data_IF_041311920734
#
_entry.id   IF_041311920734
#
_cell.length_a   1.000
_cell.length_b   1.000
_cell.length_c   1.000
_cell.angle_alpha   90.00
_cell.angle_beta   90.00
_cell.angle_gamma   90.00
#
_symmetry.space_group_name_H-M   'P 1'
#
loop_
_entity.id
_entity.type
_entity.pdbx_description
1 polymer ?
#
# COMPACT_ATOMS: atom_id res chain seq x y z
N UNK A 1 -25.61 8.57 -22.09
CA UNK A 1 -25.72 8.87 -20.56
C UNK A 1 -24.85 10.70 -20.35
N UNK A 2 -25.75 10.69 -19.42
CA UNK A 2 -24.86 11.87 -18.78
C UNK A 2 -23.77 11.14 -18.44
N UNK A 3 -22.73 12.24 -17.68
CA UNK A 3 -21.61 11.82 -16.96
C UNK A 3 -21.26 11.37 -15.86
N UNK A 4 -22.46 10.95 -14.90
CA UNK A 4 -22.42 10.36 -13.97
C UNK A 4 -22.76 9.32 -13.89
N UNK A 5 -23.86 8.89 -15.09
CA UNK A 5 -24.22 7.11 -15.14
C UNK A 5 -23.10 6.66 -15.86
N UNK A 6 -22.20 7.25 -16.31
CA UNK A 6 -20.94 6.75 -17.32
C UNK A 6 -19.96 6.28 -16.18
N UNK A 7 -19.78 7.51 -15.00
CA UNK A 7 -18.77 7.17 -13.83
C UNK A 7 -19.28 5.66 -13.07
N UNK A 8 -20.84 5.51 -12.54
CA UNK A 8 -21.52 4.68 -12.17
C UNK A 8 -20.93 3.52 -12.80
N UNK A 9 -21.43 2.98 -14.18
CA UNK A 9 -21.70 2.20 -14.77
C UNK A 9 -19.69 1.60 -14.80
N UNK A 10 -18.99 2.39 -15.32
CA UNK A 10 -17.20 2.38 -14.93
C UNK A 10 -16.94 1.60 -13.73
N UNK A 11 -17.42 2.49 -12.69
CA UNK A 11 -17.20 1.36 -10.93
C UNK A 11 -17.92 0.58 -10.89
N UNK A 12 -19.08 0.09 -11.18
CA UNK A 12 -19.64 -0.97 -10.72
C UNK A 12 -19.02 -2.45 -12.51
N UNK A 13 -18.02 -1.88 -13.54
CA UNK A 13 -17.30 -3.21 -13.84
C UNK A 13 -15.98 -3.03 -13.43
N UNK A 14 -15.25 -2.06 -12.62
CA UNK A 14 -14.34 -2.49 -11.61
C UNK A 14 -14.67 -3.29 -10.75
N UNK A 15 -15.49 -2.96 -10.08
CA UNK A 15 -15.84 -3.63 -8.59
C UNK A 15 -15.82 -5.09 -9.29
N UNK A 16 -16.99 -5.32 -10.44
CA UNK A 16 -17.11 -6.91 -10.60
C UNK A 16 -16.35 -7.41 -11.34
N UNK A 17 -15.00 -6.78 -11.96
CA UNK A 17 -13.82 -7.69 -12.64
C UNK A 17 -12.86 -7.85 -11.14
N UNK A 18 -12.49 -7.07 -10.22
CA UNK A 18 -11.95 -6.80 -8.99
C UNK A 18 -12.82 -7.95 -8.23
N UNK A 19 -13.88 -8.04 -8.03
CA UNK A 19 -14.66 -9.10 -7.24
C UNK A 19 -15.17 -11.16 -7.55
N UNK A 20 -14.66 -10.92 -9.28
CA UNK A 20 -14.83 -12.00 -9.79
C UNK A 20 -13.19 -12.33 -10.06
N UNK A 21 -12.51 -11.64 -10.07
CA UNK A 21 -10.83 -12.38 -10.47
C UNK A 21 -10.21 -12.62 -8.62
N UNK A 22 -10.14 -11.85 -7.79
CA UNK A 22 -9.74 -12.15 -6.33
C UNK A 22 -9.78 -13.46 -6.20
N UNK A 23 -10.95 -13.96 -6.19
CA UNK A 23 -11.87 -15.03 -5.62
C UNK A 23 -11.06 -16.92 -6.17
N UNK A 24 -10.50 -16.38 -7.46
CA UNK A 24 -9.78 -17.23 -8.48
C UNK A 24 -8.42 -17.45 -8.12
N UNK A 25 -8.02 -16.71 -7.49
CA UNK A 25 -6.50 -16.63 -7.20
C UNK A 25 -6.07 -18.27 -6.51
N UNK A 26 -7.32 -18.73 -6.29
CA UNK A 26 -6.79 -20.41 -5.70
C UNK A 26 -6.31 -21.34 -6.77
N UNK A 27 -7.19 -20.99 -8.07
CA UNK A 27 -7.01 -21.46 -9.43
C UNK A 27 -5.24 -21.85 -9.68
N UNK A 28 -4.90 -20.51 -9.29
CA UNK A 28 -3.14 -20.59 -9.53
C UNK A 28 -1.84 -22.03 -9.03
N UNK A 29 -2.60 -21.41 -7.67
CA UNK A 29 -1.84 -22.33 -6.01
C UNK A 29 -2.83 -22.09 -4.79
N UNK A 30 -3.21 -23.09 -4.31
CA UNK A 30 -3.78 -23.19 -3.19
C UNK A 30 -4.19 -22.40 -1.91
N UNK A 31 -2.26 -22.17 -1.91
CA UNK A 31 -1.57 -21.34 -0.31
C UNK A 31 -1.25 -20.12 -1.05
N UNK A 32 -1.17 -19.54 -2.40
CA UNK A 32 -1.46 -18.24 -2.77
C UNK A 32 -2.52 -17.28 -2.23
N UNK A 33 -3.52 -17.25 -2.52
CA UNK A 33 -4.58 -16.54 -2.04
C UNK A 33 -4.30 -16.19 -0.58
N UNK A 34 -3.97 -16.73 0.44
CA UNK A 34 -3.49 -16.60 1.68
C UNK A 34 -2.20 -16.32 2.33
N UNK A 35 -1.35 -16.07 1.26
CA UNK A 35 -0.14 -16.00 1.19
C UNK A 35 1.02 -16.57 2.05
N UNK A 36 0.16 -17.93 2.22
CA UNK A 36 1.40 -19.01 2.62
C UNK A 36 2.18 -19.74 1.80
N UNK A 37 1.72 -18.90 0.27
CA UNK A 37 2.87 -19.89 -0.54
C UNK A 37 4.21 -18.56 -0.38
N UNK A 38 3.92 -17.44 -0.67
CA UNK A 38 4.96 -16.81 -0.11
C UNK A 38 5.97 -16.75 0.49
N UNK A 39 5.26 -17.13 2.25
CA UNK A 39 6.21 -17.10 3.26
C UNK A 39 7.02 -18.36 3.22
N UNK A 40 6.28 -19.41 2.66
CA UNK A 40 6.95 -20.89 1.90
C UNK A 40 8.60 -20.64 0.84
N UNK A 41 7.92 -19.83 0.03
CA UNK A 41 9.08 -19.45 -1.30
C UNK A 41 10.11 -18.43 -0.53
N UNK A 42 9.68 -17.78 0.49
CA UNK A 42 10.74 -16.88 0.92
C UNK A 42 11.79 -17.92 2.55
N UNK A 43 11.41 -19.13 2.88
CA UNK A 43 11.79 -19.43 3.86
C UNK A 43 12.65 -20.51 2.72
N UNK A 44 12.41 -21.23 1.76
CA UNK A 44 13.17 -21.64 0.70
C UNK A 44 14.13 -21.05 0.05
N UNK A 45 14.05 -19.77 -0.26
CA UNK A 45 14.97 -18.94 -1.13
C UNK A 45 15.96 -18.35 0.28
N UNK A 46 15.64 -18.20 1.11
CA UNK A 46 16.73 -18.22 2.36
C UNK A 46 17.71 -19.01 2.64
N UNK A 47 16.65 -20.11 3.07
CA UNK A 47 17.12 -21.67 3.15
C UNK A 47 18.59 -22.60 2.37
N UNK A 48 17.66 -22.19 0.77
CA UNK A 48 18.44 -22.66 0.06
C UNK A 48 19.13 -22.33 -1.35
N UNK A 49 19.27 -20.69 -1.01
CA UNK A 49 19.85 -20.34 -2.31
C UNK A 49 18.63 -20.29 -3.42
N UNK A 50 17.33 -21.19 -3.60
CA UNK A 50 16.31 -21.39 -4.34
C UNK A 50 15.19 -22.27 -4.02
N UNK A 51 14.23 -21.44 -4.91
CA UNK A 51 12.79 -21.64 -4.56
C UNK A 51 12.13 -22.06 -6.38
N UNK A 52 11.38 -23.35 -5.84
CA UNK A 52 10.25 -23.85 -7.33
C UNK A 52 9.07 -23.84 -6.90
N UNK A 53 8.07 -22.76 -7.68
CA UNK A 53 6.54 -23.25 -7.85
C UNK A 53 6.34 -23.65 -9.30
N UNK A 54 5.26 -24.44 -9.33
CA UNK A 54 4.66 -24.55 -9.89
C UNK A 54 2.92 -24.29 -10.25
N UNK A 55 3.04 -23.03 -11.34
CA UNK A 55 1.74 -22.65 -10.85
C UNK A 55 1.03 -22.86 -12.02
N UNK A 56 -0.48 -23.07 -12.14
CA UNK A 56 -1.65 -23.36 -13.07
C UNK A 56 -1.27 -21.87 -14.14
N UNK A 57 -1.08 -22.82 -15.82
CA UNK A 57 -1.11 -20.88 -16.53
C UNK A 57 -2.99 -20.87 -17.02
N UNK A 58 -3.75 -21.89 -16.77
CA UNK A 58 -5.38 -21.46 -16.96
C UNK A 58 -5.76 -20.31 -16.78
N UNK A 59 -5.83 -19.63 -15.43
CA UNK A 59 -6.24 -18.51 -14.75
C UNK A 59 -5.42 -17.18 -15.27
N UNK A 60 -4.39 -17.52 -15.72
CA UNK A 60 -2.98 -16.31 -15.62
C UNK A 60 -3.57 -15.83 -17.46
N UNK A 61 -4.13 -16.83 -18.54
CA UNK A 61 -4.78 -16.12 -19.92
C UNK A 61 -6.12 -15.91 -19.81
N UNK A 62 -7.05 -16.52 -18.85
CA UNK A 62 -8.50 -15.83 -18.61
C UNK A 62 -8.45 -14.51 -17.73
N UNK A 63 -7.85 -13.86 -16.67
CA UNK A 63 -7.17 -12.94 -16.16
C UNK A 63 -6.76 -12.02 -17.08
N UNK A 64 -5.67 -12.25 -17.80
CA UNK A 64 -5.07 -11.16 -18.79
C UNK A 64 -6.09 -10.76 -19.84
N UNK A 65 -6.66 -12.10 -20.72
CA UNK A 65 -7.77 -11.65 -21.75
C UNK A 65 -9.12 -10.60 -21.04
N UNK A 66 -9.72 -10.94 -19.40
CA UNK A 66 -10.44 -10.38 -19.41
C UNK A 66 -10.24 -8.89 -18.54
N UNK A 67 -8.97 -9.09 -18.51
CA UNK A 67 -8.18 -7.37 -18.40
C UNK A 67 -8.08 -6.57 -19.44
N UNK A 68 -7.41 -7.18 -20.78
CA UNK A 68 -7.55 -6.92 -22.50
C UNK A 68 -9.18 -6.54 -22.64
N UNK A 69 -10.62 -6.64 -21.86
CA UNK A 69 -11.47 -6.57 -22.50
C UNK A 69 -11.84 -5.59 -21.80
N UNK A 70 -11.93 -5.44 -20.59
CA UNK A 70 -12.02 -4.33 -19.54
C UNK A 70 -11.75 -2.66 -19.80
N UNK A 71 -10.18 -2.85 -20.44
CA UNK A 71 -9.70 -1.70 -20.84
C UNK A 71 -10.36 -0.68 -21.86
N UNK A 72 -10.83 -1.63 -23.12
CA UNK A 72 -11.19 -0.57 -24.04
C UNK A 72 -12.82 -0.25 -23.59
N UNK A 73 -13.05 -1.26 -23.03
CA UNK A 73 -14.91 -0.91 -22.09
C UNK A 73 -14.63 0.45 -21.59
N UNK A 74 -13.74 0.07 -20.39
CA UNK A 74 -13.51 1.77 -19.50
C UNK A 74 -13.49 2.80 -20.76
N UNK A 75 -12.49 2.81 -21.81
CA UNK A 75 -11.87 3.95 -22.83
C UNK A 75 -13.18 4.19 -23.37
N UNK A 76 -14.12 3.76 -24.16
CA UNK A 76 -15.46 3.87 -24.46
C UNK A 76 -16.43 4.40 -23.56
N UNK A 77 -16.65 3.56 -22.68
CA UNK A 77 -17.99 4.15 -21.34
C UNK A 77 -17.24 5.26 -20.86
N UNK A 78 -15.73 6.19 -21.10
CA UNK A 78 -15.60 7.46 -20.47
C UNK A 78 -15.05 8.39 -21.10
N UNK A 79 -14.76 8.14 -22.53
CA UNK A 79 -14.81 8.97 -23.87
C UNK A 79 -15.74 9.87 -24.02
N UNK A 80 -15.07 11.53 -23.70
CA UNK A 80 -15.23 12.55 -23.29
C UNK A 80 -15.95 13.04 -22.22
N UNK A 81 -16.51 12.18 -21.37
CA UNK A 81 -16.72 12.61 -20.13
C UNK A 81 -15.59 12.97 -18.94
N UNK A 82 -14.47 12.49 -19.12
CA UNK A 82 -13.13 13.14 -18.23
C UNK A 82 -13.14 14.81 -18.83
N UNK A 83 -13.78 15.38 -18.70
CA UNK A 83 -13.58 16.86 -18.96
C UNK A 83 -12.33 17.55 -17.97
N UNK A 84 -12.08 17.24 -16.84
CA UNK A 84 -10.92 17.96 -15.98
C UNK A 84 -9.51 16.99 -16.65
N UNK A 85 -8.88 18.49 -16.87
CA UNK A 85 -7.28 17.82 -16.72
C UNK A 85 -6.83 17.57 -15.58
N UNK A 86 -5.72 16.55 -15.45
CA UNK A 86 -5.33 15.89 -14.28
C UNK A 86 -4.63 16.88 -13.80
N UNK A 87 -3.97 18.05 -13.88
CA UNK A 87 -3.75 19.45 -12.86
C UNK A 87 -4.87 20.09 -11.98
N UNK A 88 -5.85 19.95 -12.57
CA UNK A 88 -7.55 20.72 -11.62
C UNK A 88 -7.38 19.52 -10.82
N UNK A 89 -7.65 18.17 -11.68
CA UNK A 89 -8.03 17.47 -10.25
C UNK A 89 -6.96 17.45 -9.41
N UNK A 90 -5.87 17.59 -9.49
CA UNK A 90 -4.64 17.32 -8.05
C UNK A 90 -4.99 18.62 -7.51
N UNK A 91 -4.64 19.65 -8.18
CA UNK A 91 -4.77 21.20 -7.22
C UNK A 91 -6.09 20.92 -6.54
N UNK A 92 -7.43 20.71 -7.19
CA UNK A 92 -8.76 20.88 -6.39
C UNK A 92 -8.57 19.71 -4.66
N UNK A 93 -7.93 18.54 -5.49
CA UNK A 93 -7.75 17.16 -4.87
C UNK A 93 -7.07 18.02 -2.73
N UNK A 94 -5.76 18.67 -3.09
CA UNK A 94 -5.16 19.37 -2.51
C UNK A 94 -5.68 20.42 -1.23
N UNK A 95 -6.56 21.51 -2.42
CA UNK A 95 -7.46 22.46 -1.65
C UNK A 95 -8.60 22.21 -0.54
N UNK A 96 -9.05 20.63 -1.18
CA UNK A 96 -10.57 19.88 -0.56
C UNK A 96 -9.56 19.49 0.90
N UNK A 97 -8.19 18.61 0.88
CA UNK A 97 -7.76 18.08 1.71
C UNK A 97 -7.58 19.02 3.10
N UNK A 98 -7.09 20.62 2.73
CA UNK A 98 -6.77 21.22 3.45
C UNK A 98 -7.75 21.93 4.30
N UNK A 99 -8.76 22.00 3.09
CA UNK A 99 -10.21 22.83 4.28
C UNK A 99 -10.63 21.59 4.93
N UNK A 100 -10.60 20.28 4.54
CA UNK A 100 -10.87 19.09 5.26
C UNK A 100 -9.94 19.48 6.89
N UNK A 101 -8.82 19.39 6.68
CA UNK A 101 -8.60 19.49 8.02
C UNK A 101 -8.44 20.92 8.49
N UNK A 102 -8.61 22.16 8.33
CA UNK A 102 -9.12 23.05 8.85
C UNK A 102 -10.74 23.41 9.12
N UNK A 103 -11.41 22.49 8.56
CA UNK A 103 -13.29 22.57 9.16
C UNK A 103 -12.72 21.17 10.83
N UNK A 104 -12.18 20.49 10.31
CA UNK A 104 -11.77 19.45 11.29
C UNK A 104 -11.36 20.25 13.23
N UNK A 105 -10.15 21.35 12.51
CA UNK A 105 -9.74 21.88 13.97
C UNK A 105 -10.96 22.75 14.55
N UNK A 106 -11.75 23.44 13.77
CA UNK A 106 -12.68 23.99 13.63
C UNK A 106 -14.16 23.38 14.77
N UNK A 107 -14.47 22.60 13.73
CA UNK A 107 -15.84 21.66 14.01
C UNK A 107 -15.90 20.24 14.32
N UNK A 108 -14.61 19.48 14.58
CA UNK A 108 -14.40 18.32 14.70
C UNK A 108 -14.36 17.12 13.14
N UNK A 109 -14.39 15.84 14.00
CA UNK A 109 -13.80 15.11 12.56
C UNK A 109 -15.32 14.88 11.89
N UNK A 110 -16.79 14.17 12.90
CA UNK A 110 -17.52 13.97 12.56
C UNK A 110 -18.63 15.13 11.30
N UNK A 111 -18.21 16.47 12.28
CA UNK A 111 -18.75 17.23 11.29
C UNK A 111 -18.27 18.27 10.08
N UNK A 112 -16.87 17.26 9.70
CA UNK A 112 -16.08 17.94 8.60
C UNK A 112 -16.00 16.69 7.77
N UNK A 113 -16.90 15.69 7.81
CA UNK A 113 -16.76 14.55 7.03
C UNK A 113 -17.18 14.69 5.56
N UNK A 114 -18.16 15.34 5.67
CA UNK A 114 -19.23 15.85 4.37
C UNK A 114 -17.34 16.76 3.35
N UNK A 115 -16.64 17.48 4.09
CA UNK A 115 -15.91 18.45 3.37
C UNK A 115 -15.22 17.27 2.84
N UNK A 116 -14.04 16.12 3.14
CA UNK A 116 -13.87 14.90 2.66
C UNK A 116 -14.33 14.48 1.80
N UNK A 117 -15.85 14.17 1.08
CA UNK A 117 -16.14 13.55 0.96
C UNK A 117 -16.49 14.47 -0.81
N UNK A 118 -16.21 15.82 -0.33
CA UNK A 118 -16.06 16.77 -2.22
C UNK A 118 -14.89 15.88 -3.13
N UNK A 119 -13.99 15.56 -2.30
CA UNK A 119 -12.98 15.02 -3.50
C UNK A 119 -13.22 13.95 -4.32
N UNK A 120 -15.04 13.70 -4.29
CA UNK A 120 -15.17 12.69 -5.04
C UNK A 120 -16.28 13.17 -6.40
N UNK A 121 -16.99 14.32 -6.04
CA UNK A 121 -16.81 15.35 -7.15
C UNK A 121 -15.78 15.86 -7.76
N UNK A 122 -14.53 15.69 -7.88
CA UNK A 122 -13.48 16.01 -8.49
C UNK A 122 -13.02 15.22 -8.87
N UNK A 123 -12.91 13.70 -8.47
CA UNK A 123 -12.20 12.61 -8.95
C UNK A 123 -13.53 11.47 -8.57
N UNK A 124 -14.52 11.06 -9.42
CA UNK A 124 -15.38 10.47 -8.91
C UNK A 124 -15.16 8.85 -8.79
N UNK A 125 -14.36 8.60 -9.67
CA UNK A 125 -13.56 7.16 -10.25
C UNK A 125 -12.84 6.86 -8.79
N UNK A 126 -12.22 7.51 -7.83
CA UNK A 126 -11.41 7.59 -6.93
C UNK A 126 -12.25 6.85 -5.39
N UNK A 127 -13.45 6.93 -5.87
CA UNK A 127 -14.32 6.43 -4.60
C UNK A 127 -14.26 4.73 -5.18
N UNK A 128 -14.31 4.15 -6.15
CA UNK A 128 -14.28 2.81 -6.23
C UNK A 128 -12.81 2.54 -5.70
N UNK A 129 -11.92 3.01 -6.79
CA UNK A 129 -10.52 2.68 -5.97
C UNK A 129 -10.34 2.10 -4.06
N UNK A 130 -11.17 3.49 -3.72
CA UNK A 130 -11.16 3.48 -2.22
C UNK A 130 -11.79 2.08 -1.17
N UNK A 131 -12.66 1.58 -2.30
CA UNK A 131 -13.25 0.42 -1.53
C UNK A 131 -12.09 -0.57 -2.14
N UNK A 132 -11.69 -0.47 -2.97
CA UNK A 132 -10.45 -1.38 -3.30
C UNK A 132 -9.48 -1.58 -2.29
N UNK A 133 -8.52 -0.14 -2.15
CA UNK A 133 -7.96 0.16 -1.36
C UNK A 133 -8.40 -0.54 -0.20
N UNK A 134 -9.09 -0.38 0.57
CA UNK A 134 -9.99 -0.68 1.81
C UNK A 134 -10.07 -2.14 2.14
N UNK A 135 -10.27 -2.34 0.86
CA UNK A 135 -9.93 -3.81 1.22
C UNK A 135 -8.96 -4.82 1.09
N UNK A 136 -7.93 -4.19 0.22
CA UNK A 136 -6.55 -4.30 0.58
C UNK A 136 -5.66 -4.59 1.81
N UNK A 137 -5.77 -3.58 2.42
CA UNK A 137 -5.38 -3.03 3.94
C UNK A 137 -6.34 -3.63 5.04
N UNK A 138 -7.70 -3.16 4.55
CA UNK A 138 -8.51 -2.90 5.90
C UNK A 138 -8.70 -4.40 6.83
N UNK A 139 -8.13 -5.50 6.27
CA UNK A 139 -7.55 -7.01 6.96
C UNK A 139 -6.41 -6.46 8.28
N UNK A 140 -5.63 -5.93 7.37
CA UNK A 140 -4.43 -5.77 8.40
C UNK A 140 -4.52 -4.60 9.62
N UNK A 141 -5.61 -3.55 9.49
CA UNK A 141 -6.18 -2.64 10.41
C UNK A 141 -7.18 -3.71 11.54
N UNK A 142 -7.90 -4.68 11.06
CA UNK A 142 -8.16 -5.43 11.88
C UNK A 142 -7.74 -6.06 12.82
N UNK A 143 -6.82 -6.87 12.07
CA UNK A 143 -5.43 -7.84 13.06
C UNK A 143 -5.07 -6.46 14.21
N UNK A 144 -5.11 -5.72 13.89
CA UNK A 144 -4.29 -4.82 14.15
C UNK A 144 -5.22 -4.04 15.84
N UNK A 145 -6.92 -3.91 15.48
CA UNK A 145 -7.31 -3.49 16.64
C UNK A 145 -7.97 -5.19 17.04
N UNK A 146 -7.55 -6.00 16.92
CA UNK A 146 -8.31 -6.63 17.73
C UNK A 146 -7.22 -7.17 18.64
N UNK A 147 -6.02 -7.18 18.10
CA UNK A 147 -4.96 -7.50 19.53
C UNK A 147 -4.38 -6.42 20.04
N UNK A 148 -4.90 -4.97 19.71
CA UNK A 148 -5.01 -3.60 20.34
C UNK A 148 -5.90 -3.98 21.55
N UNK A 149 -7.23 -3.74 20.76
CA UNK A 149 -8.26 -4.15 21.94
C UNK A 149 -7.98 -5.91 23.22
N UNK A 150 -6.82 -6.70 22.68
CA UNK A 150 -6.98 -7.78 23.51
C UNK A 150 -5.83 -7.45 24.65
N UNK A 151 -5.14 -6.38 24.19
CA UNK A 151 -3.78 -6.28 24.87
C UNK A 151 -4.25 -5.06 25.92
N UNK A 152 -5.07 -4.02 25.48
CA UNK A 152 -5.56 -2.98 26.34
C UNK A 152 -6.69 -3.42 27.41
N UNK A 153 -7.55 -4.52 27.40
CA UNK A 153 -8.25 -5.26 28.13
C UNK A 153 -7.35 -5.99 29.11
N UNK A 154 -6.11 -6.74 28.43
CA UNK A 154 -5.31 -7.46 29.91
C UNK A 154 -4.28 -6.75 30.31
N UNK A 155 -3.67 -5.65 30.21
CA UNK A 155 -2.72 -5.32 30.95
C UNK A 155 -3.29 -4.89 32.04
N UNK A 156 -4.07 -4.50 32.64
CA UNK A 156 -4.94 -3.52 33.77
C UNK A 156 -5.10 -4.92 34.86
N UNK A 157 -5.04 -6.34 33.90
CA UNK A 157 -5.56 -7.38 34.53
C UNK A 157 -3.90 -8.26 34.99
N UNK A 158 -2.94 -7.56 34.93
CA UNK A 158 -1.59 -7.96 35.61
C UNK A 158 -1.25 -7.91 37.30
N UNK A 159 -0.76 -9.20 37.86
CA UNK A 159 -0.74 -8.87 38.85
C UNK A 159 0.38 -7.77 39.53
N UNK A 160 1.21 -7.21 38.77
CA UNK A 160 1.66 -6.16 38.76
C UNK A 160 1.90 -4.79 38.31
N UNK A 161 1.76 -3.75 38.36
CA UNK A 161 1.97 -2.40 37.96
C UNK A 161 2.97 -2.51 36.64
N UNK A 162 2.32 -1.99 35.51
CA UNK A 162 3.04 -1.21 34.58
C UNK A 162 3.39 -0.14 34.39
N UNK A 163 3.99 0.92 34.24
CA UNK A 163 3.94 2.01 34.28
C UNK A 163 3.51 2.74 33.45
N UNK A 164 2.25 3.13 33.39
CA UNK A 164 1.63 4.06 32.45
C UNK A 164 2.41 5.31 31.87
N UNK A 165 2.84 5.38 30.77
CA UNK A 165 3.89 6.57 29.98
C UNK A 165 2.51 6.90 29.14
N UNK A 166 2.43 7.99 29.01
CA UNK A 166 1.40 8.31 28.04
C UNK A 166 1.75 9.43 26.99
N UNK A 167 1.52 8.95 25.61
CA UNK A 167 1.86 9.93 24.83
C UNK A 167 0.24 10.69 24.12
N UNK A 168 1.01 12.02 24.13
CA UNK A 168 -0.32 12.63 23.66
C UNK A 168 -0.49 13.08 22.52
N UNK A 169 -1.35 12.74 21.43
CA UNK A 169 -1.16 13.19 20.01
C UNK A 169 -1.66 14.81 19.76
N UNK A 170 -0.87 15.75 20.25
CA UNK A 170 -0.72 17.31 20.44
C UNK A 170 -0.11 17.78 18.76
N UNK A 171 0.31 19.01 18.74
CA UNK A 171 0.89 19.81 18.28
C UNK A 171 2.38 18.99 18.24
N UNK A 172 2.99 18.94 19.37
CA UNK A 172 4.14 18.52 19.21
C UNK A 172 4.77 17.72 18.60
N UNK A 173 3.49 16.25 19.10
CA UNK A 173 3.49 14.72 18.37
C UNK A 173 3.44 15.19 17.26
N UNK A 174 2.89 15.65 16.48
CA UNK A 174 2.45 15.90 15.06
C UNK A 174 3.57 16.48 14.62
N UNK A 175 4.72 17.87 14.75
CA UNK A 175 5.59 18.30 14.81
C UNK A 175 6.94 16.63 14.37
N UNK A 176 7.05 16.60 15.77
CA UNK A 176 8.31 15.36 15.92
C UNK A 176 8.00 14.10 14.63
N UNK A 177 6.85 13.91 14.53
CA UNK A 177 6.77 12.63 13.77
C UNK A 177 7.02 12.98 12.60
N UNK A 178 6.24 14.21 12.13
CA UNK A 178 6.77 14.49 10.14
C UNK A 178 8.13 14.90 10.68
N UNK A 179 8.32 15.48 11.57
CA UNK A 179 10.30 16.02 11.54
C UNK A 179 10.91 14.42 11.61
N UNK A 180 10.72 13.40 12.12
CA UNK A 180 11.38 12.34 12.03
C UNK A 180 11.52 11.40 10.90
N UNK A 181 10.38 11.44 9.89
CA UNK A 181 10.07 11.24 8.27
C UNK A 181 10.34 12.01 7.79
N UNK A 182 10.54 13.12 7.63
CA UNK A 182 11.25 13.94 6.92
C UNK A 182 12.99 13.71 7.31
N UNK A 183 13.59 13.46 8.32
CA UNK A 183 14.96 12.98 8.30
C UNK A 183 15.14 11.58 8.11
N UNK A 184 14.17 10.57 7.99
CA UNK A 184 14.66 9.52 7.61
C UNK A 184 14.37 9.57 6.60
N UNK A 185 13.69 9.84 5.36
CA UNK A 185 13.51 10.37 3.91
C UNK A 185 14.95 10.62 3.67
N UNK A 186 15.71 11.82 4.35
CA UNK A 186 17.13 12.42 3.76
C UNK A 186 18.20 11.59 4.44
N UNK A 187 17.90 10.35 4.91
CA UNK A 187 18.73 9.67 5.57
C UNK A 187 18.72 8.04 4.11
N UNK A 188 17.31 7.67 4.23
CA UNK A 188 17.82 6.80 2.78
C UNK A 188 18.15 7.43 1.57
N UNK A 189 17.73 9.03 1.32
CA UNK A 189 18.21 9.36 0.16
C UNK A 189 19.59 9.04 0.06
N UNK A 190 19.93 10.18 0.81
CA UNK A 190 21.89 10.13 1.13
C UNK A 190 22.50 8.67 0.99
N UNK A 191 21.86 7.58 1.42
CA UNK A 191 22.78 6.27 1.59
C UNK A 191 22.35 5.27 0.66
N UNK A 192 21.30 5.60 -0.23
CA UNK A 192 20.94 4.48 -1.32
C UNK A 192 20.42 5.34 -2.32
N UNK A 193 20.29 6.73 -2.64
CA UNK A 193 19.75 6.90 -4.12
C UNK A 193 20.73 7.09 -4.58
N UNK A 194 20.37 7.25 -6.27
CA UNK A 194 20.93 7.20 -7.54
C UNK A 194 20.60 9.23 -6.97
N UNK A 195 21.83 10.15 -7.48
CA UNK A 195 21.91 11.75 -7.14
C UNK A 195 20.65 12.01 -8.79
N UNK A 196 19.83 12.53 -7.89
CA UNK A 196 19.06 13.43 -8.69
C UNK A 196 19.51 14.67 -8.80
N UNK A 197 19.43 15.43 -9.82
CA UNK A 197 19.88 16.79 -10.10
C UNK A 197 18.68 17.93 -9.26
N UNK A 198 19.55 18.48 -8.78
CA UNK A 198 19.13 19.78 -7.48
C UNK A 198 17.61 20.35 -7.65
N UNK A 199 17.09 20.63 -9.24
CA UNK A 199 16.07 21.07 -9.33
C UNK A 199 14.92 19.79 -9.24
N UNK A 200 15.01 18.57 -9.52
CA UNK A 200 14.54 17.53 -10.07
C UNK A 200 13.67 16.77 -7.90
N UNK A 201 15.52 16.78 -7.48
CA UNK A 201 15.19 16.42 -5.98
C UNK A 201 14.49 17.51 -5.03
N UNK A 202 14.14 19.02 -5.26
CA UNK A 202 13.59 19.52 -4.79
C UNK A 202 12.29 19.74 -5.10
N UNK A 203 11.90 19.09 -6.62
CA UNK A 203 10.51 18.78 -7.01
C UNK A 203 10.05 17.70 -6.34
N UNK A 204 10.93 16.61 -5.58
CA UNK A 204 10.68 15.34 -4.72
C UNK A 204 10.12 15.60 -3.74
N UNK A 205 11.27 16.72 -2.90
CA UNK A 205 11.16 16.47 -1.77
C UNK A 205 9.70 17.60 -1.14
N UNK A 206 9.42 18.83 -2.25
CA UNK A 206 8.23 19.52 -1.87
C UNK A 206 6.84 18.94 -2.42
N UNK A 207 6.83 18.06 -4.02
CA UNK A 207 5.54 17.38 -4.43
C UNK A 207 5.45 16.47 -3.45
N UNK A 208 6.44 15.58 -3.27
CA UNK A 208 6.42 13.89 -2.41
C UNK A 208 5.58 14.53 -0.92
N UNK A 209 6.15 14.94 -0.51
CA UNK A 209 6.21 15.18 0.94
C UNK A 209 4.53 15.97 0.97
N UNK A 210 4.00 16.83 0.48
CA UNK A 210 2.63 17.11 -0.15
C UNK A 210 1.90 16.74 -0.27
N UNK A 211 2.44 15.44 -1.28
CA UNK A 211 1.18 14.39 -1.35
C UNK A 211 1.51 12.97 -0.87
N UNK A 212 1.98 12.94 -0.33
CA UNK A 212 2.28 11.38 0.69
C UNK A 212 2.02 12.24 2.27
N UNK A 213 2.02 13.12 2.60
CA UNK A 213 1.72 13.35 4.65
C UNK A 213 0.67 14.50 4.68
N UNK A 214 0.14 15.06 3.98
CA UNK A 214 -0.91 15.96 4.07
C UNK A 214 -2.04 15.43 4.74
N UNK A 215 -2.19 13.98 4.10
CA UNK A 215 -3.07 13.23 5.27
C UNK A 215 -2.84 13.05 6.56
N UNK A 216 -1.84 12.77 6.94
CA UNK A 216 -1.70 13.19 8.61
C UNK A 216 -1.89 14.43 9.51
N UNK A 217 -1.76 15.58 8.31
CA UNK A 217 -2.57 16.49 9.20
C UNK A 217 -4.03 16.16 9.38
N UNK A 218 -4.47 15.53 8.72
CA UNK A 218 -6.07 15.11 8.97
C UNK A 218 -6.14 14.43 10.10
N UNK A 219 -5.37 13.25 10.11
CA UNK A 219 -5.36 12.25 11.10
C UNK A 219 -5.09 13.29 12.61
N UNK A 220 -3.88 13.64 12.80
CA UNK A 220 -4.05 14.19 13.75
C UNK A 220 -4.47 15.53 14.32
N UNK A 221 -5.21 16.24 13.42
CA UNK A 221 -6.45 17.17 13.89
C UNK A 221 -7.57 16.16 14.30
N UNK A 222 -7.51 15.30 13.97
CA UNK A 222 -8.74 14.62 14.17
C UNK A 222 -8.80 13.81 15.48
N UNK A 223 -7.55 13.04 15.90
CA UNK A 223 -7.14 12.66 17.01
C UNK A 223 -6.12 13.40 18.22
N UNK A 224 -6.36 14.77 17.94
CA UNK A 224 -5.98 15.46 18.74
C UNK A 224 -6.30 15.49 20.27
N UNK A 225 -5.26 15.52 20.94
CA UNK A 225 -5.73 15.26 22.17
C UNK A 225 -5.77 14.04 22.76
N UNK A 226 -5.73 12.67 21.55
CA UNK A 226 -5.70 11.64 22.00
C UNK A 226 -4.43 11.01 22.90
N UNK A 227 -5.04 10.42 24.41
CA UNK A 227 -3.54 9.51 25.07
C UNK A 227 -3.99 8.32 24.99
N UNK A 228 -2.06 7.81 24.60
CA UNK A 228 -2.15 6.41 24.41
C UNK A 228 -0.99 6.03 25.21
N UNK A 229 -1.06 5.07 25.48
CA UNK A 229 -0.31 4.04 26.97
C UNK A 229 0.57 3.80 25.55
N UNK A 230 2.31 3.92 25.59
CA UNK A 230 3.21 3.47 25.27
C UNK A 230 3.16 2.17 25.49
N UNK A 231 3.17 1.32 26.69
CA UNK A 231 3.53 0.10 26.83
C UNK A 231 2.08 -0.95 26.16
N UNK A 232 1.25 -0.68 25.84
CA UNK A 232 0.23 -0.71 25.01
C UNK A 232 0.14 -0.72 23.55
N UNK A 233 0.97 0.32 23.20
CA UNK A 233 1.70 0.36 21.81
C UNK A 233 2.40 -0.55 21.23
N UNK A 234 3.99 -0.91 22.09
CA UNK A 234 5.22 -1.31 22.07
C UNK A 234 4.25 -3.07 22.25
N UNK A 235 3.57 -3.15 22.74
CA UNK A 235 3.02 -5.10 23.17
C UNK A 235 1.95 -4.72 21.96
N UNK A 236 1.33 -4.73 21.42
CA UNK A 236 0.40 -4.56 20.31
C UNK A 236 1.26 -5.17 18.89
N UNK A 237 2.17 -3.58 18.81
CA UNK A 237 3.26 -3.84 18.01
C UNK A 237 3.99 -5.33 17.92
N UNK A 238 4.86 -5.23 19.24
CA UNK A 238 5.59 -6.57 18.75
C UNK A 238 4.69 -8.15 18.68
N UNK A 239 3.43 -8.08 19.06
CA UNK A 239 2.39 -9.09 18.95
C UNK A 239 2.06 -9.12 16.94
N UNK A 240 1.74 -8.15 16.89
CA UNK A 240 1.50 -7.65 15.00
C UNK A 240 2.45 -8.26 14.48
N UNK A 241 3.68 -7.82 14.86
CA UNK A 241 4.82 -7.90 13.94
C UNK A 241 5.23 -9.78 14.08
N UNK A 242 5.11 -10.25 15.61
CA UNK A 242 5.34 -11.43 15.82
C UNK A 242 4.32 -12.36 15.02
N UNK A 243 2.97 -12.05 15.21
CA UNK A 243 1.91 -13.00 14.19
C UNK A 243 1.90 -12.60 12.87
N UNK A 244 2.62 -11.58 12.07
CA UNK A 244 3.06 -11.64 11.08
C UNK A 244 4.13 -12.48 10.47
N UNK A 245 5.28 -12.40 11.11
CA UNK A 245 6.43 -12.93 10.77
C UNK A 245 6.50 -14.11 11.00
N UNK A 246 6.06 -14.77 12.13
CA UNK A 246 5.69 -16.32 12.34
C UNK A 246 4.29 -17.23 11.21
N UNK A 247 4.23 -16.22 10.09
CA UNK A 247 3.26 -16.93 9.11
C UNK A 247 1.69 -17.11 10.17
N UNK A 248 1.60 -16.38 11.19
CA UNK A 248 0.37 -16.45 11.63
C UNK A 248 -1.10 -16.07 10.73
N UNK A 249 -0.71 -14.90 10.43
CA UNK A 249 -1.63 -14.08 9.53
C UNK A 249 -1.73 -15.29 8.52
N UNK A 250 -0.59 -15.34 7.54
CA UNK A 250 -1.65 -16.37 6.56
C UNK A 250 -2.26 -17.26 6.70
N UNK A 251 -1.84 -18.12 7.85
CA UNK A 251 -2.67 -19.02 8.35
C UNK A 251 -4.35 -18.95 8.78
N UNK A 252 -4.07 -17.87 9.12
CA UNK A 252 -5.75 -17.16 9.61
C UNK A 252 -6.47 -17.01 8.79
N UNK A 253 -5.78 -16.19 7.44
CA UNK A 253 -6.50 -15.50 6.21
C UNK A 253 -7.11 -16.84 5.71
N UNK A 254 -6.34 -18.20 5.70
CA UNK A 254 -6.54 -19.37 4.92
C UNK A 254 -7.93 -19.95 5.70
N UNK A 255 -7.71 -19.88 6.87
CA UNK A 255 -8.91 -20.46 7.63
C UNK A 255 -9.87 -19.75 6.97
N UNK A 256 -10.04 -18.46 7.22
CA UNK A 256 -11.15 -17.55 6.87
C UNK A 256 -11.30 -17.50 5.49
N UNK A 257 -10.78 -18.40 4.67
CA UNK A 257 -10.70 -17.88 3.32
C UNK A 257 -10.76 -16.63 2.46
N UNK A 258 -9.59 -15.93 3.27
CA UNK A 258 -9.48 -14.49 2.92
C UNK A 258 -8.45 -14.16 1.82
N UNK A 259 -7.94 -13.72 0.92
CA UNK A 259 -6.90 -13.32 0.07
C UNK A 259 -6.02 -12.03 1.35
N UNK A 260 -4.90 -12.18 0.71
CA UNK A 260 -3.54 -11.76 1.87
C UNK A 260 -3.18 -10.54 0.96
N UNK A 261 -2.75 -9.79 1.26
CA UNK A 261 -2.44 -8.22 0.60
C UNK A 261 -1.69 -8.38 -0.62
N UNK A 262 -0.71 -9.29 -0.89
CA UNK A 262 0.03 -9.21 -2.56
C UNK A 262 -1.14 -9.39 -3.50
N UNK A 263 -2.13 -10.38 -3.11
CA UNK A 263 -3.00 -10.47 -4.04
C UNK A 263 -4.22 -9.46 -4.34
N UNK A 264 -3.80 -9.27 -2.89
CA UNK A 264 -5.44 -7.70 -3.07
C UNK A 264 -4.85 -6.85 -4.04
N UNK A 265 -3.21 -6.24 -3.69
CA UNK A 265 -2.63 -4.89 -4.14
C UNK A 265 -2.56 -5.15 -5.60
N UNK A 266 -2.21 -6.24 -5.95
CA UNK A 266 -2.00 -6.61 -7.34
C UNK A 266 -3.31 -6.58 -8.16
N UNK A 267 -4.04 -6.93 -7.86
CA UNK A 267 -5.42 -6.77 -8.61
C UNK A 267 -5.82 -4.94 -8.66
N UNK A 268 -5.40 -4.72 -7.49
CA UNK A 268 -6.11 -3.10 -7.04
C UNK A 268 -5.14 -2.24 -8.42
N UNK A 269 -4.06 -2.60 -7.91
CA UNK A 269 -3.12 -1.41 -8.32
C UNK A 269 -2.83 -1.49 -9.96
N UNK A 270 -3.18 -2.39 -10.34
CA UNK A 270 -2.98 -3.10 -12.00
C UNK A 270 -4.72 -2.29 -12.24
N UNK A 271 -5.80 -2.90 -11.59
CA UNK A 271 -6.78 -1.47 -11.95
C UNK A 271 -7.15 0.03 -11.80
N UNK A 272 -5.68 0.39 -10.90
CA UNK A 272 -5.59 1.92 -10.69
C UNK A 272 -5.10 2.48 -11.73
N UNK A 273 -4.23 2.17 -12.57
CA UNK A 273 -3.60 2.01 -13.68
C UNK A 273 -4.54 1.65 -15.07
N UNK A 274 -6.18 1.65 -14.95
CA UNK A 274 -6.82 2.01 -16.42
C UNK A 274 -7.16 3.01 -16.44
N UNK A 275 -7.62 2.88 -18.15
CA UNK A 275 -7.95 4.30 -18.29
C UNK A 275 -9.25 5.27 -17.83
N UNK A 276 -8.98 6.51 -17.38
CA UNK A 276 -9.62 7.11 -16.54
C UNK A 276 -9.90 6.89 -15.08
N UNK A 277 -9.41 5.89 -14.62
CA UNK A 277 -9.66 5.80 -13.33
C UNK A 277 -7.31 6.24 -12.85
N UNK A 278 -6.83 5.67 -13.38
CA UNK A 278 -5.75 6.56 -13.46
C UNK A 278 -5.55 8.01 -13.02
N UNK A 279 -5.95 8.73 -13.51
CA UNK A 279 -6.06 10.59 -13.37
C UNK A 279 -6.98 10.69 -12.19
N UNK A 280 -7.34 9.51 -12.03
CA UNK A 280 -8.50 10.19 -10.72
C UNK A 280 -7.55 9.66 -9.72
N UNK A 281 -7.61 9.10 -9.75
CA UNK A 281 -7.00 7.64 -8.60
C UNK A 281 -5.11 7.79 -7.74
N UNK A 282 -5.00 7.39 -9.17
CA UNK A 282 -3.37 6.78 -8.81
C UNK A 282 -2.53 7.79 -9.19
N UNK A 283 -2.74 8.40 -10.14
CA UNK A 283 -2.01 9.10 -10.69
C UNK A 283 -0.87 10.32 -10.19
N UNK A 284 -1.86 10.56 -8.90
CA UNK A 284 -1.27 11.29 -8.07
C UNK A 284 0.43 10.64 -7.52
N UNK A 285 0.18 9.86 -7.15
CA UNK A 285 1.65 8.87 -6.90
C UNK A 285 2.48 8.78 -8.14
N UNK A 286 2.25 8.92 -9.40
CA UNK A 286 3.29 8.35 -10.34
C UNK A 286 3.44 10.18 -10.90
N UNK A 287 3.08 11.11 -10.37
CA UNK A 287 2.72 12.19 -10.93
C UNK A 287 4.66 12.95 -11.67
N UNK A 288 5.48 12.84 -10.44
CA UNK A 288 6.82 12.61 -10.63
C UNK A 288 7.15 11.45 -11.27
N UNK A 289 8.16 11.67 -12.84
CA UNK A 289 8.76 10.16 -13.44
C UNK A 289 9.58 9.92 -12.45
N UNK A 290 10.09 8.87 -11.63
CA UNK A 290 10.57 7.76 -11.39
C UNK A 290 10.12 8.15 -9.57
N UNK A 291 10.82 8.02 -8.31
CA UNK A 291 10.46 8.05 -7.09
C UNK A 291 11.94 8.02 -6.38
N UNK A 292 11.75 8.73 -5.23
CA UNK A 292 12.46 8.99 -4.28
C UNK A 292 11.53 8.92 -2.54
N UNK A 293 12.47 9.07 -1.47
CA UNK A 293 11.96 8.59 -0.71
C UNK A 293 10.45 9.40 -0.54
N UNK A 294 10.95 10.69 -0.11
CA UNK A 294 10.01 11.51 0.03
C UNK A 294 8.59 11.41 -0.65
N UNK A 295 8.42 10.30 -2.08
CA UNK A 295 7.65 9.81 -2.42
C UNK A 295 6.78 8.60 -1.78
N UNK A 296 7.59 8.23 -1.10
CA UNK A 296 6.78 6.97 -0.16
C UNK A 296 5.82 7.17 0.82
N UNK A 297 4.88 6.29 0.84
CA UNK A 297 3.58 6.59 2.04
C UNK A 297 4.08 6.28 3.23
N UNK A 298 3.27 6.89 4.13
CA UNK A 298 3.70 6.09 5.43
C UNK A 298 1.91 5.15 5.05
N UNK A 299 2.25 3.76 5.18
CA UNK A 299 0.81 3.13 4.77
C UNK A 299 -0.48 4.13 4.83
N UNK A 300 -1.07 4.27 3.60
CA UNK A 300 -1.71 5.00 3.48
C UNK A 300 -1.89 6.44 3.70
N UNK A 301 -1.42 7.57 2.62
CA UNK A 301 -1.26 8.87 2.64
C UNK A 301 -1.31 9.89 1.24
N UNK A 302 -2.18 10.06 1.70
CA UNK A 302 -2.76 11.68 0.79
C UNK A 302 -3.09 11.45 -0.54
N UNK A 303 -3.49 10.22 -1.33
CA UNK A 303 -4.02 10.14 -2.39
C UNK A 303 -5.48 10.39 -2.40
N UNK A 304 -6.02 10.07 -3.64
CA UNK A 304 -7.71 10.36 -3.74
C UNK A 304 -8.21 8.97 -3.35
N UNK A 305 -7.28 8.09 -3.51
CA UNK A 305 -7.24 6.62 -3.66
C UNK A 305 -7.61 6.25 -1.98
N UNK A 306 -7.60 6.93 -1.12
CA UNK A 306 -7.34 6.27 0.24
C UNK A 306 -8.05 6.88 1.23
N UNK A 307 -9.27 7.50 0.73
CA UNK A 307 -10.36 8.18 2.21
C UNK A 307 -10.89 7.25 2.79
N UNK A 308 -11.19 5.68 2.51
CA UNK A 308 -11.76 4.90 3.55
C UNK A 308 -10.57 4.26 4.05
N UNK A 309 -9.73 4.52 3.98
CA UNK A 309 -8.28 4.44 5.20
C UNK A 309 -8.72 5.24 5.92
N UNK A 310 -8.56 6.69 5.79
CA UNK A 310 -8.59 7.99 6.47
C UNK A 310 -9.86 7.16 7.90
N UNK A 311 -10.87 6.76 7.43
CA UNK A 311 -12.04 6.47 7.97
C UNK A 311 -11.67 5.74 8.99
N UNK A 312 -11.02 4.19 8.61
CA UNK A 312 -10.44 3.19 9.40
C UNK A 312 -9.14 3.39 9.88
N UNK A 313 -8.58 4.72 10.03
CA UNK A 313 -7.23 5.10 11.22
C UNK A 313 -8.00 6.16 12.09
N UNK A 314 -8.69 6.33 11.99
CA UNK A 314 -9.68 7.63 12.98
C UNK A 314 -10.47 7.33 13.64
N UNK A 315 -11.92 6.33 13.09
CA UNK A 315 -12.81 6.00 13.47
C UNK A 315 -12.77 5.10 14.81
N UNK A 316 -12.23 4.10 14.59
CA UNK A 316 -12.17 3.01 15.85
C UNK A 316 -11.12 3.94 17.29
N UNK A 317 -10.18 4.87 17.07
CA UNK A 317 -9.62 5.85 18.30
C UNK A 317 -10.77 6.31 18.34
N UNK A 318 -11.64 7.12 17.76
CA UNK A 318 -12.41 8.82 18.31
C UNK A 318 -13.65 7.59 19.02
N UNK A 319 -14.01 6.21 18.63
CA UNK A 319 -15.18 5.63 19.88
C UNK A 319 -14.68 4.82 20.57
N UNK A 320 -13.66 4.70 20.54
CA UNK A 320 -12.96 3.53 21.79
C UNK A 320 -12.80 4.16 23.05
N UNK A 321 -14.00 5.38 23.93
CA UNK A 321 -13.78 5.71 24.93
C UNK A 321 -14.20 4.97 25.95
N UNK A 322 -12.75 4.98 27.25
CA UNK A 322 -11.99 5.90 27.80
C UNK A 322 -10.74 5.32 26.44
N UNK A 323 -10.44 6.29 25.68
CA UNK A 323 -8.91 6.06 24.23
C UNK A 323 -8.58 4.12 25.15
N UNK A 324 -8.69 3.41 24.69
CA UNK A 324 -8.29 1.99 24.61
C UNK A 324 -7.87 1.74 22.93
N UNK A 325 -8.19 2.27 22.29
CA UNK A 325 -7.60 2.23 21.16
C UNK A 325 -6.62 2.93 20.29
N UNK A 326 -5.41 2.67 19.80
CA UNK A 326 -4.91 3.90 18.98
C UNK A 326 -4.33 3.57 17.44
N UNK A 327 -4.13 4.52 16.73
CA UNK A 327 -4.20 4.72 15.60
C UNK A 327 -3.05 3.66 14.48
N UNK A 328 -3.55 2.78 13.81
CA UNK A 328 -2.73 1.77 13.05
C UNK A 328 -1.44 2.16 12.54
N UNK A 329 -1.53 3.46 12.23
CA UNK A 329 -0.19 3.95 11.85
C UNK A 329 0.98 4.33 12.58
N UNK A 330 0.49 4.01 14.06
CA UNK A 330 1.77 4.03 15.28
C UNK A 330 2.23 2.32 15.18
N UNK A 331 1.54 1.44 14.95
CA UNK A 331 1.62 -0.29 15.21
C UNK A 331 3.34 -0.25 14.41
N UNK A 332 4.13 -1.17 15.54
CA UNK A 332 5.59 -1.51 14.93
C UNK A 332 5.54 -1.92 13.81
N UNK A 333 4.47 -2.73 13.49
CA UNK A 333 4.43 -3.66 12.16
C UNK A 333 4.31 -2.63 10.96
N UNK A 334 3.44 -2.03 11.34
CA UNK A 334 3.21 -1.01 10.42
C UNK A 334 4.42 0.60 10.16
N UNK A 335 4.86 0.57 11.23
CA UNK A 335 6.04 1.41 11.10
C UNK A 335 7.17 0.61 10.74
N UNK A 336 7.72 -0.38 10.55
CA UNK A 336 8.51 -1.55 9.91
C UNK A 336 8.06 -0.98 8.36
N UNK A 337 7.10 -1.49 7.71
CA UNK A 337 6.37 -1.16 6.61
C UNK A 337 6.73 -0.02 5.77
N UNK A 338 6.44 0.70 6.38
CA UNK A 338 6.81 2.08 6.18
C UNK A 338 8.03 2.32 5.77
N UNK A 339 8.48 1.89 7.32
CA UNK A 339 10.29 2.47 6.53
C UNK A 339 10.82 1.30 5.26
N UNK A 340 10.23 0.18 5.24
CA UNK A 340 10.40 -0.54 3.88
C UNK A 340 10.20 0.07 2.72
N UNK A 341 9.05 0.80 2.78
CA UNK A 341 8.42 1.69 1.57
C UNK A 341 9.40 2.55 0.90
N UNK A 342 10.17 3.35 2.00
CA UNK A 342 10.70 4.48 1.82
C UNK A 342 12.00 3.71 0.75
N UNK A 343 12.54 2.76 1.18
CA UNK A 343 13.90 2.20 0.44
C UNK A 343 12.91 1.53 -0.59
N UNK A 344 11.87 1.00 -1.22
CA UNK A 344 11.15 1.12 -2.10
C UNK A 344 10.78 1.99 -3.41
N UNK A 345 10.45 3.28 -2.71
CA UNK A 345 10.87 4.30 -3.35
C UNK A 345 11.88 4.88 -3.60
N UNK A 346 12.63 4.45 -3.61
CA UNK A 346 14.51 4.56 -3.52
C UNK A 346 14.75 4.29 -5.29
N UNK A 347 15.27 5.05 -6.43
CA UNK A 347 16.24 4.83 -7.40
C UNK A 347 17.62 4.05 -6.68
N UNK A 348 18.07 3.20 -6.12
CA UNK A 348 19.26 2.74 -5.99
C UNK A 348 20.05 2.83 -6.89
N UNK A 349 21.67 3.10 -6.82
CA UNK A 349 22.45 3.71 -7.26
C UNK A 349 23.39 2.29 -7.58
N UNK A 350 24.01 2.27 -8.56
CA UNK A 350 24.63 1.26 -9.06
C UNK A 350 26.14 1.03 -7.93
N UNK A 351 26.77 2.01 -7.75
CA UNK A 351 27.64 2.19 -6.95
C UNK A 351 28.06 2.21 -5.33
N UNK A 352 26.43 1.90 -4.97
CA UNK A 352 25.69 2.11 -3.12
C UNK A 352 25.58 1.08 -2.49
N UNK A 353 26.16 1.32 -1.52
CA UNK A 353 25.54 -0.03 -0.51
C UNK A 353 24.91 0.40 0.29
N UNK A 354 24.30 -1.01 0.38
CA UNK A 354 22.74 -1.34 0.82
C UNK A 354 22.20 -1.34 1.97
N UNK A 355 22.81 -0.39 2.92
CA UNK A 355 22.40 -0.45 4.34
C UNK A 355 20.68 -0.22 5.18
N UNK A 356 20.15 0.24 3.88
CA UNK A 356 19.00 1.16 3.85
C UNK A 356 17.59 0.58 3.23
N UNK A 357 18.27 -0.16 2.10
CA UNK A 357 18.03 -0.04 0.92
C UNK A 357 16.72 -1.33 0.93
N UNK A 358 15.94 -1.14 0.34
CA UNK A 358 14.76 -2.31 0.81
C UNK A 358 14.34 -2.79 -0.91
N UNK A 359 14.71 -2.32 -2.17
CA UNK A 359 14.31 -2.48 -3.43
C UNK A 359 15.44 -2.38 -4.11
N UNK A 360 16.65 -3.17 -3.93
CA UNK A 360 17.85 -2.95 -4.51
C UNK A 360 18.05 -3.41 -5.90
N UNK A 361 16.85 -3.86 -6.62
CA UNK A 361 16.74 -3.55 -8.04
C UNK A 361 16.18 -2.91 -8.80
N UNK A 362 15.34 -1.53 -8.25
CA UNK A 362 14.74 -0.81 -8.79
C UNK A 362 13.43 -1.62 -9.05
N UNK A 363 12.84 -2.12 -8.80
CA UNK A 363 11.56 -3.42 -9.25
C UNK A 363 10.07 -2.20 -9.28
N UNK A 364 10.56 -1.16 -8.34
CA UNK A 364 9.19 -0.29 -8.12
C UNK A 364 9.57 1.22 -8.49
N UNK A 365 10.42 1.25 -8.57
CA UNK A 365 11.27 2.15 -9.11
C UNK A 365 11.41 2.62 -10.79
N UNK A 366 11.30 1.62 -11.39
CA UNK A 366 11.21 1.20 -12.52
C UNK A 366 9.32 1.15 -13.03
N UNK A 367 8.63 0.89 -12.12
CA UNK A 367 7.10 0.53 -12.03
C UNK A 367 6.86 2.36 -12.07
N UNK A 368 7.22 3.31 -11.30
CA UNK A 368 7.07 4.80 -11.20
C UNK A 368 7.37 5.60 -12.48
N UNK A 369 8.46 4.67 -13.22
CA UNK A 369 9.00 5.45 -14.69
C UNK A 369 8.02 4.83 -15.46
N UNK A 370 7.51 3.77 -15.68
CA UNK A 370 6.90 2.70 -16.80
C UNK A 370 5.32 2.81 -16.66
N UNK A 371 4.88 2.70 -15.66
CA UNK A 371 3.71 2.66 -15.32
C UNK A 371 2.50 1.43 -15.56
N UNK A 372 3.40 0.83 -16.26
CA UNK A 372 2.22 -0.34 -17.46
C UNK A 372 2.81 -1.36 -16.66
N UNK A 373 4.23 -2.12 -16.49
CA UNK A 373 4.72 -2.98 -15.58
C UNK A 373 4.92 -3.09 -14.20
N UNK A 374 5.29 -4.21 -13.44
CA UNK A 374 5.48 -4.25 -12.18
C UNK A 374 4.76 -3.61 -11.11
N UNK A 375 3.20 -4.58 -11.58
CA UNK A 375 2.56 -3.96 -10.73
C UNK A 375 2.17 -4.90 -8.95
N UNK A 376 3.04 -5.72 -8.70
CA UNK A 376 3.16 -6.43 -7.41
C UNK A 376 4.05 -5.88 -6.57
N UNK A 377 4.10 -6.00 -5.19
CA UNK A 377 4.60 -5.60 -4.63
C UNK A 377 6.43 -6.20 -4.66
N UNK A 378 7.46 -5.45 -4.27
CA UNK A 378 8.37 -6.11 -4.56
C UNK A 378 8.92 -6.80 -3.78
N UNK A 379 8.17 -7.27 -2.13
CA UNK A 379 8.78 -8.66 -1.44
C UNK A 379 7.90 -9.62 -2.35
N UNK A 380 6.94 -9.36 -3.40
CA UNK A 380 6.32 -10.58 -4.27
C UNK A 380 5.85 -10.42 -5.56
N UNK A 381 7.29 -10.26 -6.43
CA UNK A 381 7.13 -10.05 -7.24
C UNK A 381 6.33 -10.85 -8.39
N UNK A 382 6.12 -12.52 -8.12
CA UNK A 382 5.78 -13.17 -8.36
C UNK A 382 4.86 -12.97 -9.74
N UNK A 383 3.54 -12.71 -8.89
CA UNK A 383 2.43 -11.96 -9.58
C UNK A 383 3.06 -11.48 -11.49
N UNK A 384 3.58 -10.45 -11.03
CA UNK A 384 3.87 -9.84 -12.64
C UNK A 384 4.66 -11.23 -13.66
N UNK A 385 5.42 -12.32 -13.23
CA UNK A 385 6.15 -12.67 -13.58
C UNK A 385 5.12 -13.77 -14.29
N UNK A 386 4.11 -14.32 -13.47
CA UNK A 386 2.98 -15.16 -13.45
C UNK A 386 2.17 -14.18 -14.74
N UNK A 387 1.77 -13.36 -14.55
CA UNK A 387 0.23 -12.42 -15.33
C UNK A 387 1.14 -11.82 -16.63
N UNK A 388 2.92 -12.09 -16.59
CA UNK A 388 3.44 -11.19 -18.04
C UNK A 388 3.59 -10.08 -17.97
N UNK A 389 3.39 -9.53 -16.90
CA UNK A 389 3.21 -7.69 -16.29
C UNK A 389 4.60 -7.18 -15.51
N UNK A 390 5.87 -8.10 -16.13
CA UNK A 390 7.14 -7.75 -15.55
C UNK A 390 7.76 -7.10 -16.22
N UNK A 391 8.62 -6.13 -15.95
CA UNK A 391 9.52 -5.00 -16.86
C UNK A 391 10.57 -5.96 -17.21
N UNK A 392 11.13 -5.66 -18.82
CA UNK A 392 11.93 -6.37 -20.10
C UNK A 392 13.22 -6.60 -18.69
N UNK A 393 13.47 -5.96 -17.53
CA UNK A 393 15.06 -6.14 -16.94
C UNK A 393 15.20 -5.79 -15.64
N UNK A 394 13.38 -6.85 -15.41
CA UNK A 394 13.40 -6.95 -13.52
C UNK A 394 14.62 -7.80 -12.99
N UNK A 395 15.52 -7.46 -12.26
CA UNK A 395 15.99 -8.27 -11.12
C UNK A 395 15.00 -7.89 -9.71
N UNK A 396 15.14 -8.35 -8.60
CA UNK A 396 14.28 -8.07 -7.42
C UNK A 396 15.26 -8.01 -6.60
N UNK A 397 14.78 -7.03 -5.51
CA UNK A 397 15.16 -7.07 -3.73
C UNK A 397 16.30 -8.31 -3.77
N UNK A 398 17.19 -7.93 -2.85
CA UNK A 398 18.42 -9.36 -3.01
C UNK A 398 18.65 -10.29 -4.28
N UNK A 399 18.60 -9.71 -5.40
CA UNK A 399 19.17 -9.83 -6.52
C UNK A 399 18.80 -10.91 -7.16
N UNK A 400 17.74 -11.30 -6.65
CA UNK A 400 16.79 -12.46 -6.99
C UNK A 400 16.44 -12.46 -8.69
N UNK A 401 16.66 -13.84 -9.31
CA UNK A 401 16.70 -14.29 -10.54
C UNK A 401 15.14 -14.53 -10.19
N UNK A 402 14.52 -14.20 -10.94
CA UNK A 402 12.97 -15.43 -11.04
C UNK A 402 13.37 -15.36 -13.01
N UNK A 403 13.13 -16.81 -13.18
CA UNK A 403 13.39 -17.60 -14.64
C UNK A 403 11.59 -18.37 -14.39
N UNK A 404 10.93 -18.29 -15.80
CA UNK A 404 9.76 -18.35 -15.99
C UNK A 404 10.13 -19.80 -17.02
N UNK A 405 9.80 -21.06 -16.54
CA UNK A 405 9.90 -22.32 -16.87
C UNK A 405 8.83 -22.41 -17.23
N UNK A 406 8.41 -22.88 -18.79
CA UNK A 406 6.95 -23.29 -19.24
C UNK A 406 7.08 -25.00 -19.40
N UNK A 407 6.40 -25.28 -18.58
CA UNK A 407 6.52 -26.87 -18.60
C UNK A 407 5.77 -26.94 -19.81
N UNK A 408 6.04 -28.60 -20.57
CA UNK A 408 5.37 -28.64 -21.80
C UNK A 408 3.98 -29.44 -21.27
N UNK A 409 3.36 -29.71 -20.09
CA UNK A 409 2.73 -30.18 -19.34
C UNK A 409 1.50 -29.00 -19.22
N UNK A 410 1.66 -27.45 -19.65
CA UNK A 410 0.66 -26.66 -19.03
C UNK A 410 0.76 -25.82 -18.18
N UNK A 411 1.02 -26.21 -17.35
CA UNK A 411 2.15 -25.49 -16.27
C UNK A 411 2.78 -24.45 -16.45
N UNK A 412 2.82 -23.24 -15.29
CA UNK A 412 4.42 -21.93 -15.62
C UNK A 412 4.79 -22.68 -14.40
N UNK A 413 6.21 -23.27 -14.37
CA UNK A 413 7.15 -23.38 -13.32
C UNK A 413 7.96 -21.77 -13.42
N UNK A 414 8.01 -21.22 -12.31
CA UNK A 414 8.43 -20.28 -11.54
C UNK A 414 9.81 -20.89 -10.70
N UNK A 415 10.65 -20.87 -11.30
CA UNK A 415 12.04 -20.65 -10.60
C UNK A 415 12.75 -19.56 -9.89
N UNK A 416 12.96 -19.12 -8.57
CA UNK A 416 13.40 -18.50 -7.54
C UNK A 416 14.47 -18.60 -7.41
N UNK A 417 15.55 -17.58 -7.67
CA UNK A 417 17.60 -18.23 -7.60
C UNK A 417 18.10 -17.00 -7.00
N UNK A 418 18.41 -16.61 -5.81
CA UNK A 418 19.35 -15.67 -5.38
C UNK A 418 20.57 -15.64 -5.84
N UNK A 419 21.20 -14.41 -6.36
CA UNK A 419 22.54 -14.55 -6.38
C UNK A 419 23.55 -14.22 -5.77
N UNK A 420 24.66 -14.88 -5.57
CA UNK A 420 25.56 -14.90 -4.72
C UNK A 420 25.34 -16.08 -3.44
N UNK A 421 24.54 -16.70 -3.19
CA UNK A 421 24.92 -18.01 -2.85
C UNK A 421 25.85 -18.71 -2.85
N UNK A 422 27.17 -18.86 -2.86
CA UNK A 422 27.85 -20.04 -3.61
C UNK A 422 27.12 -21.34 -3.72
N UNK A 423 27.22 -22.00 -4.69
CA UNK A 423 26.51 -23.82 -4.80
C UNK A 423 27.38 -24.30 -4.12
N UNK A 424 27.12 -24.66 -3.22
CA UNK A 424 28.13 -25.44 -2.59
C UNK A 424 28.27 -26.86 -2.96
#
# INVERSE_FOLDING_TARGET
>A
MDSFNSYVVASSRILGFYTSQVVRFNEIHPDLPSGVLQANLWTSLVNKGKATVTLNAKFGDDFNKAYKELVPTLRRDLKGKLNWSFQAILAASFLIRFLWFFMILRYGFFSSIYTGLLQFAVAPLSFIVCVLRFCTNGIDCIFHYIINCAVSSALPLLPFSVPTVTLTMDLNFAVTFLAIDFLLNCLVYATSSDAFGVKRFALHVVYGTLNTKTYFLIVFAALSGLKVDVATVLITGALNLSFAKSGGRARALRALGLPAFPVLFYCEHRLGHCPGVYPHAHKQHHYLHDTTPFDAHIYGSGMNEEFFWLIAEIIPCLLSRPATLFPYFLNLETLYVSWTNKGGHTRTSEEGGHILDYDEDNFHADHHTQHSSNFGSANFPLLDFYFGTEAKRCTTVDKVLYQLVRDGGGGVGVTMTRRGVKEE
#
